data_IF_283305025302
#
_entry.id   IF_283305025302
#
_cell.length_a   1.000
_cell.length_b   1.000
_cell.length_c   1.000
_cell.angle_alpha   90.00
_cell.angle_beta   90.00
_cell.angle_gamma   90.00
#
_symmetry.space_group_name_H-M   'P 1'
#
loop_
_entity.id
_entity.type
_entity.pdbx_description
1 polymer ?
#
# COMPACT_ATOMS: atom_id res chain seq x y z
N UNK A 1 4.61 5.49 20.57
CA UNK A 1 4.19 6.46 19.42
C UNK A 1 4.75 6.17 17.62
N UNK A 2 4.08 5.44 17.36
CA UNK A 2 4.50 5.31 15.80
C UNK A 2 4.56 6.05 14.91
N UNK A 3 5.62 6.53 14.61
CA UNK A 3 6.03 8.13 13.46
C UNK A 3 6.45 7.75 12.29
N UNK A 4 5.41 7.48 11.32
CA UNK A 4 5.79 7.23 9.62
C UNK A 4 6.46 8.31 9.11
N UNK A 5 6.93 9.30 9.99
CA UNK A 5 8.14 10.18 9.18
C UNK A 5 9.42 9.61 10.00
N UNK A 6 9.79 8.69 10.83
CA UNK A 6 10.89 8.27 11.24
C UNK A 6 11.22 7.48 10.58
N UNK A 7 10.96 6.22 9.86
CA UNK A 7 10.94 5.80 9.10
C UNK A 7 11.60 6.12 7.84
N UNK A 8 10.87 7.15 7.07
CA UNK A 8 11.22 8.11 5.61
C UNK A 8 12.67 8.53 6.39
N UNK A 9 12.82 9.24 7.33
CA UNK A 9 14.47 9.73 7.73
C UNK A 9 15.58 8.62 7.91
N UNK A 10 15.07 7.83 8.14
CA UNK A 10 16.42 6.37 8.18
C UNK A 10 16.06 6.17 7.19
N UNK A 11 15.03 5.79 6.15
CA UNK A 11 15.54 5.29 4.58
C UNK A 11 16.34 6.13 4.16
N UNK A 12 15.76 7.73 3.98
CA UNK A 12 16.35 8.78 3.29
C UNK A 12 17.73 9.33 3.43
N UNK A 13 18.11 8.65 5.25
CA UNK A 13 19.20 8.74 5.44
C UNK A 13 20.76 7.42 4.92
N UNK A 14 19.77 6.42 4.73
CA UNK A 14 20.58 5.08 4.27
C UNK A 14 20.79 5.01 2.79
N UNK A 15 19.73 6.21 2.07
CA UNK A 15 19.48 6.40 0.48
C UNK A 15 20.53 7.61 0.22
N UNK A 16 20.77 8.23 1.31
CA UNK A 16 22.04 9.41 1.40
C UNK A 16 23.28 8.93 1.11
N UNK A 17 23.66 7.71 1.67
CA UNK A 17 25.12 7.22 2.04
C UNK A 17 25.21 6.73 0.06
N UNK A 18 24.11 5.92 -0.49
CA UNK A 18 24.43 5.58 -1.50
C UNK A 18 24.36 6.08 -2.82
N UNK A 19 23.81 7.64 -2.52
CA UNK A 19 23.87 9.02 -3.34
C UNK A 19 24.56 9.68 -3.33
N UNK A 20 25.38 9.90 -2.26
CA UNK A 20 26.72 10.63 -1.96
C UNK A 20 25.80 11.77 -1.70
N UNK A 21 24.68 12.01 -1.21
CA UNK A 21 24.41 13.22 -0.82
C UNK A 21 23.65 14.16 -2.04
N UNK A 22 23.82 13.54 -2.95
CA UNK A 22 23.51 14.07 -4.54
C UNK A 22 21.79 13.96 -4.47
N UNK A 23 20.86 14.91 -4.27
CA UNK A 23 19.31 15.19 -4.49
C UNK A 23 18.60 14.35 -5.68
N UNK A 24 19.55 14.91 -6.92
CA UNK A 24 18.78 14.00 -7.84
C UNK A 24 19.27 12.45 -7.97
N UNK A 25 20.18 11.94 -7.78
CA UNK A 25 20.41 10.69 -7.68
C UNK A 25 19.90 10.28 -6.48
N UNK A 26 18.98 10.43 -5.28
CA UNK A 26 18.11 10.41 -4.50
C UNK A 26 16.57 10.18 -5.16
N UNK A 27 16.58 11.01 -6.10
CA UNK A 27 15.22 11.04 -6.64
C UNK A 27 14.69 10.06 -7.54
N UNK A 28 16.27 9.83 -8.13
CA UNK A 28 15.86 8.96 -8.98
C UNK A 28 15.94 7.28 -8.52
N UNK A 29 16.20 7.00 -7.59
CA UNK A 29 17.04 5.99 -6.96
C UNK A 29 14.69 5.69 -6.58
N UNK A 30 14.19 7.07 -6.10
CA UNK A 30 12.40 6.18 -5.37
C UNK A 30 11.88 6.57 -6.16
N UNK A 31 12.00 7.22 -7.61
CA UNK A 31 11.54 7.17 -8.63
C UNK A 31 11.75 5.74 -9.52
N UNK A 32 12.39 4.92 -9.23
CA UNK A 32 12.62 3.49 -10.05
C UNK A 32 11.88 3.01 -9.08
N UNK A 33 12.33 2.64 -7.79
CA UNK A 33 11.59 1.97 -6.90
C UNK A 33 10.05 1.88 -6.92
N UNK A 34 9.56 3.43 -7.42
CA UNK A 34 8.25 3.71 -7.54
C UNK A 34 7.48 2.87 -8.39
N UNK A 35 8.59 2.89 -9.65
CA UNK A 35 8.26 2.31 -11.21
C UNK A 35 8.11 0.80 -10.76
N UNK A 36 8.90 0.11 -10.16
CA UNK A 36 8.74 -1.45 -9.97
C UNK A 36 7.70 -2.02 -9.33
N UNK A 37 7.68 -1.00 -8.28
CA UNK A 37 6.08 -1.17 -7.22
C UNK A 37 4.61 -0.95 -8.60
N UNK A 38 4.92 0.41 -9.00
CA UNK A 38 3.63 0.35 -10.17
C UNK A 38 3.66 -0.99 -11.15
N UNK A 39 5.00 -1.35 -11.90
CA UNK A 39 4.57 -2.35 -12.73
C UNK A 39 4.18 -3.76 -12.10
N UNK A 40 4.72 -4.08 -10.91
CA UNK A 40 4.19 -5.06 -10.22
C UNK A 40 2.69 -4.87 -9.91
N UNK A 41 2.05 -4.23 -9.54
CA UNK A 41 1.10 -3.74 -9.38
C UNK A 41 -0.16 -3.90 -10.85
N UNK A 42 0.36 -3.35 -11.70
CA UNK A 42 -0.10 -3.67 -13.25
C UNK A 42 -0.17 -5.72 -13.68
N UNK A 43 1.58 -5.83 -13.05
CA UNK A 43 1.21 -7.16 -13.75
C UNK A 43 0.15 -8.30 -12.56
N UNK A 44 0.02 -7.76 -11.39
CA UNK A 44 -0.67 -8.19 -10.60
C UNK A 44 -2.12 -8.24 -11.05
N UNK A 45 -2.70 -6.99 -11.27
CA UNK A 45 -4.15 -6.46 -11.76
C UNK A 45 -4.49 -7.26 -12.94
N UNK A 46 -3.60 -7.03 -14.05
CA UNK A 46 -3.78 -7.80 -15.44
C UNK A 46 -3.03 -8.92 -15.65
N UNK A 47 -2.68 -9.63 -15.35
CA UNK A 47 -1.89 -10.70 -15.06
C UNK A 47 -2.38 -11.80 -16.68
N UNK A 48 -3.36 -11.83 -17.12
CA UNK A 48 -3.98 -12.30 -18.01
C UNK A 48 -4.67 -11.93 -19.64
N UNK A 49 -4.04 -10.28 -19.19
CA UNK A 49 -4.42 -9.56 -20.17
C UNK A 49 -3.40 -9.36 -21.24
N UNK A 50 -3.80 -9.34 -22.37
CA UNK A 50 -2.70 -8.95 -23.65
C UNK A 50 -2.41 -7.18 -23.63
N UNK A 51 -3.27 -6.60 -22.83
CA UNK A 51 -3.34 -4.62 -22.97
C UNK A 51 -1.92 -4.27 -21.72
N UNK A 52 -1.47 -5.62 -20.91
CA UNK A 52 -0.69 -4.94 -19.53
C UNK A 52 0.34 -4.05 -20.12
N UNK A 53 1.42 -4.07 -21.45
CA UNK A 53 2.07 -3.03 -21.54
C UNK A 53 1.46 -1.95 -21.77
N UNK A 54 0.89 -1.64 -22.43
CA UNK A 54 -0.52 -0.89 -22.55
C UNK A 54 -0.86 0.11 -21.14
N UNK A 55 -1.35 -0.91 -20.61
CA UNK A 55 -1.38 -0.58 -19.32
C UNK A 55 -0.50 -0.04 -18.36
N UNK A 56 0.38 -0.12 -18.12
CA UNK A 56 1.55 0.05 -17.46
C UNK A 56 2.12 1.57 -18.05
N UNK A 57 2.17 1.68 -19.49
CA UNK A 57 2.66 2.85 -20.02
C UNK A 57 1.47 4.57 -19.80
N UNK A 58 0.01 4.05 -20.03
CA UNK A 58 -0.82 4.40 -19.54
C UNK A 58 -0.72 5.00 -18.15
N UNK A 59 -0.55 4.27 -16.72
CA UNK A 59 -0.13 4.07 -15.70
C UNK A 59 0.65 5.10 -15.27
N UNK A 60 1.90 5.01 -16.12
CA UNK A 60 2.92 5.53 -16.18
C UNK A 60 2.61 7.49 -16.31
N UNK A 61 2.44 7.40 -17.47
CA UNK A 61 2.07 8.17 -17.84
C UNK A 61 0.93 9.69 -17.64
N UNK A 62 0.17 8.81 -16.41
CA UNK A 62 -0.68 9.30 -15.33
C UNK A 62 -0.18 10.60 -14.78
N UNK A 63 -0.97 11.49 -15.18
CA UNK A 63 0.16 13.20 -14.39
C UNK A 63 0.15 13.04 -12.84
N UNK A 64 -0.64 12.43 -12.19
CA UNK A 64 -1.00 12.05 -10.58
C UNK A 64 0.51 11.23 -10.45
N UNK A 65 0.49 10.25 -11.28
CA UNK A 65 1.59 9.36 -11.07
C UNK A 65 3.24 9.60 -11.09
N UNK A 66 3.03 10.65 -12.69
CA UNK A 66 4.52 11.62 -12.46
C UNK A 66 4.22 12.23 -11.42
N UNK A 67 3.43 13.09 -10.68
CA UNK A 67 3.83 13.85 -9.55
C UNK A 67 3.99 13.02 -8.37
N UNK A 68 3.40 11.98 -8.22
CA UNK A 68 3.31 11.76 -6.28
C UNK A 68 4.67 10.55 -6.56
N UNK A 69 4.72 9.99 -7.94
CA UNK A 69 5.92 8.49 -7.74
C UNK A 69 7.42 9.11 -8.28
N UNK A 70 7.33 10.49 -8.43
CA UNK A 70 8.59 10.98 -8.87
C UNK A 70 9.31 11.89 -7.65
N UNK A 71 9.67 11.06 -6.92
CA UNK A 71 10.76 11.83 -5.81
C UNK A 71 10.75 11.37 -4.57
N UNK A 72 11.74 11.47 -3.70
CA UNK A 72 11.40 11.09 -2.30
C UNK A 72 10.44 11.00 -1.04
N UNK A 73 9.42 10.75 -2.14
CA UNK A 73 7.87 11.19 -1.06
C UNK A 73 8.07 9.25 -0.65
N UNK A 74 6.74 9.66 0.67
CA UNK A 74 6.79 8.21 1.19
C UNK A 74 5.39 7.38 -0.03
N UNK A 75 5.02 8.40 -0.57
CA UNK A 75 3.95 7.85 -1.74
C UNK A 75 4.90 6.39 -2.47
N UNK A 76 6.10 7.03 -2.91
CA UNK A 76 7.28 6.23 -3.49
C UNK A 76 7.03 5.09 -3.05
N UNK A 77 7.96 4.92 -1.58
CA UNK A 77 7.77 4.15 -0.85
C UNK A 77 6.59 2.71 -0.65
N UNK A 78 5.44 3.82 -0.59
CA UNK A 78 4.46 3.19 -0.29
C UNK A 78 3.28 2.20 -1.58
N UNK A 79 3.90 2.72 -2.82
CA UNK A 79 4.16 2.35 -4.35
C UNK A 79 4.73 0.69 -4.77
N UNK A 80 5.72 0.87 -3.76
CA UNK A 80 6.56 -0.69 -3.89
C UNK A 80 5.94 -1.55 -2.83
N UNK A 81 5.66 -0.93 -2.01
CA UNK A 81 4.94 -1.88 -0.47
C UNK A 81 3.67 -2.75 -1.15
N UNK A 82 2.77 -1.88 -1.84
CA UNK A 82 1.08 -2.12 -2.69
C UNK A 82 2.07 -3.60 -3.37
N UNK A 83 2.70 -2.91 -4.62
CA UNK A 83 3.13 -3.95 -5.33
C UNK A 83 4.08 -5.09 -5.06
N UNK A 84 4.28 -5.16 -4.42
CA UNK A 84 5.27 -6.32 -3.46
C UNK A 84 4.01 -7.47 -3.03
N UNK A 85 2.97 -6.54 -1.99
CA UNK A 85 1.95 -7.36 -1.78
C UNK A 85 1.08 -8.22 -2.87
N UNK A 86 0.81 -7.54 -3.81
CA UNK A 86 -0.36 -7.60 -4.81
C UNK A 86 0.33 -9.10 -5.73
N UNK A 87 1.88 -8.81 -5.75
CA UNK A 87 2.87 -9.98 -6.64
C UNK A 87 3.34 -11.01 -5.83
N UNK A 88 3.41 -11.17 -4.18
CA UNK A 88 3.22 -11.79 -3.32
C UNK A 88 2.09 -12.79 -3.73
N UNK A 89 0.99 -11.83 -3.35
CA UNK A 89 -0.52 -12.98 -3.62
C UNK A 89 -0.43 -14.33 -4.85
N UNK A 90 0.49 -13.33 -5.99
CA UNK A 90 -0.04 -14.34 -7.55
C UNK A 90 1.52 -15.00 -7.20
N UNK A 91 2.20 -15.78 -6.55
CA UNK A 91 3.22 -16.19 -6.62
C UNK A 91 2.59 -17.54 -5.66
N UNK A 92 3.11 -18.96 -7.10
CA UNK A 92 2.68 -19.86 -6.85
C UNK A 92 3.19 -21.06 -5.95
N UNK A 93 4.04 -20.33 -5.05
CA UNK A 93 4.77 -20.79 -3.40
C UNK A 93 5.22 -19.96 -3.04
N UNK A 94 5.52 -20.37 -1.62
CA UNK A 94 5.62 -19.71 -0.55
C UNK A 94 7.07 -19.25 -0.77
N UNK A 95 7.99 -20.57 -1.44
CA UNK A 95 9.27 -19.65 -1.71
C UNK A 95 9.09 -18.62 -2.72
N UNK A 96 8.71 -18.19 -3.51
CA UNK A 96 8.69 -17.19 -4.34
C UNK A 96 7.64 -15.95 -3.81
N UNK A 97 6.70 -16.28 -2.77
CA UNK A 97 5.87 -14.86 -2.05
C UNK A 97 6.87 -14.78 -0.94
N UNK A 98 7.73 -15.11 -0.48
CA UNK A 98 8.25 -14.83 0.88
C UNK A 98 9.17 -12.99 0.71
N UNK A 99 9.79 -13.05 -0.26
CA UNK A 99 10.51 -12.15 -0.62
C UNK A 99 9.76 -11.09 -0.68
N UNK A 100 8.54 -10.69 -1.35
CA UNK A 100 7.87 -9.94 -2.08
C UNK A 100 6.64 -9.83 -0.80
N UNK A 101 6.40 -10.82 -0.03
CA UNK A 101 5.75 -10.39 1.28
C UNK A 101 6.40 -9.57 2.65
N UNK A 102 8.15 -10.27 2.86
CA UNK A 102 8.57 -9.58 3.77
C UNK A 102 8.86 -7.81 3.18
N UNK A 103 8.72 -7.79 1.75
CA UNK A 103 9.49 -6.16 1.66
C UNK A 103 7.88 -5.56 2.10
N UNK A 104 6.62 -6.03 1.20
CA UNK A 104 5.59 -6.10 1.64
C UNK A 104 4.93 -5.10 3.35
N UNK A 105 5.74 -6.09 4.08
CA UNK A 105 5.03 -5.55 5.73
C UNK A 105 5.82 -5.12 6.10
N UNK A 106 7.05 -5.04 5.90
CA UNK A 106 8.51 -3.98 6.42
C UNK A 106 8.06 -2.64 5.81
N UNK A 107 7.70 -2.15 4.54
CA UNK A 107 6.90 -1.26 4.53
C UNK A 107 5.78 -0.31 4.80
N UNK A 108 4.56 -1.45 4.46
CA UNK A 108 3.25 -1.05 4.84
C UNK A 108 2.84 -0.81 6.24
N UNK A 109 3.77 -2.03 6.94
CA UNK A 109 3.72 -1.89 8.87
C UNK A 109 4.40 -0.79 9.13
N UNK A 110 5.36 -0.10 8.65
CA UNK A 110 5.66 1.31 8.81
C UNK A 110 5.72 2.43 8.62
N UNK A 111 5.07 2.28 7.66
CA UNK A 111 4.74 3.72 6.56
C UNK A 111 3.04 3.86 7.00
N UNK A 112 2.17 3.22 6.72
CA UNK A 112 0.80 3.61 6.59
C UNK A 112 -0.03 2.11 7.59
N UNK A 113 0.41 2.10 8.73
CA UNK A 113 -0.53 0.85 9.41
C UNK A 113 -2.25 0.92 8.84
N UNK A 114 -3.13 1.97 9.11
CA UNK A 114 -4.41 2.08 8.43
C UNK A 114 -4.38 1.65 7.29
N UNK A 115 -3.32 1.68 5.97
CA UNK A 115 -3.44 1.52 4.89
C UNK A 115 -3.75 -0.42 4.53
N UNK A 116 -2.82 -0.70 5.61
CA UNK A 116 -3.09 -1.96 5.51
C UNK A 116 -4.81 -2.44 6.00
N UNK A 117 -5.36 -1.98 6.81
CA UNK A 117 -6.71 -2.14 7.18
C UNK A 117 -7.95 -2.21 5.71
N UNK A 118 -7.42 -1.47 4.61
CA UNK A 118 -7.91 -1.68 3.72
C UNK A 118 -7.04 -2.78 2.74
N UNK A 119 -6.40 -2.67 2.76
CA UNK A 119 -5.17 -3.69 1.69
C UNK A 119 -6.16 -5.02 2.29
N UNK A 120 -5.66 -5.79 3.23
CA UNK A 120 -5.81 -6.94 4.04
C UNK A 120 -7.01 -7.63 3.65
N UNK A 121 -8.43 -6.62 3.63
CA UNK A 121 -9.54 -7.08 2.98
C UNK A 121 -9.68 -7.24 1.36
N UNK A 122 -9.05 -6.59 0.72
CA UNK A 122 -8.80 -6.41 -0.85
C UNK A 122 -7.78 -8.34 -1.02
N UNK A 123 -6.76 -8.00 -0.61
CA UNK A 123 -5.82 -9.34 -0.92
C UNK A 123 -6.54 -10.38 -0.31
N UNK A 124 -7.13 -10.84 0.84
CA UNK A 124 -8.05 -11.92 1.39
C UNK A 124 -9.16 -12.34 0.45
N UNK A 125 -10.05 -11.22 -0.10
CA UNK A 125 -10.28 -11.52 -1.48
C UNK A 125 -10.34 -11.95 -2.54
N UNK A 126 -9.31 -11.63 -2.73
CA UNK A 126 -8.59 -12.16 -3.87
C UNK A 126 -8.04 -13.41 -3.83
N UNK A 127 -7.51 -13.87 -2.69
CA UNK A 127 -6.63 -15.40 -2.74
C UNK A 127 -7.97 -15.74 -2.62
N UNK A 128 -9.22 -15.74 -1.74
CA UNK A 128 -10.16 -16.54 -1.54
C UNK A 128 -11.04 -16.71 -2.71
N UNK A 129 -11.25 -16.02 -3.58
CA UNK A 129 -11.76 -15.97 -5.25
C UNK A 129 -10.87 -17.23 -6.07
N UNK A 130 -9.43 -17.27 -5.55
CA UNK A 130 -8.14 -17.99 -6.35
C UNK A 130 -8.57 -19.39 -5.88
N UNK A 131 -8.39 -19.53 -4.56
CA UNK A 131 -8.62 -20.61 -4.11
C UNK A 131 -10.15 -21.31 -3.98
N UNK A 132 -11.10 -20.31 -3.56
CA UNK A 132 -12.43 -21.33 -3.10
C UNK A 132 -13.27 -21.00 -4.31
N UNK A 133 -13.32 -20.04 -5.44
CA UNK A 133 -14.38 -19.80 -6.43
C UNK A 133 -15.29 -19.39 -5.90
N UNK A 134 -14.99 -18.21 -4.42
CA UNK A 134 -16.11 -17.51 -3.98
C UNK A 134 -16.96 -16.22 -4.81
N UNK A 135 -17.79 -16.18 -5.29
CA UNK A 135 -18.75 -15.61 -6.17
C UNK A 135 -18.08 -13.88 -5.21
N UNK A 136 -18.30 -12.72 -6.47
CA UNK A 136 -18.31 -11.48 -5.16
C UNK A 136 -19.23 -11.15 -4.97
N UNK A 137 -20.52 -11.64 -4.58
CA UNK A 137 -21.63 -11.13 -4.13
C UNK A 137 -21.21 -11.62 -2.73
N UNK A 138 -21.23 -13.02 -2.48
CA UNK A 138 -20.54 -13.85 -1.25
C UNK A 138 -19.34 -13.13 -0.57
N UNK A 139 -18.47 -12.33 -1.16
CA UNK A 139 -17.28 -11.73 0.06
C UNK A 139 -17.91 -10.61 -0.01
N UNK A 140 -18.85 -9.47 -0.71
CA UNK A 140 -18.69 -8.08 -0.22
C UNK A 140 -19.93 -8.22 0.73
N UNK A 141 -20.81 -9.26 0.85
CA UNK A 141 -21.46 -9.72 2.02
C UNK A 141 -20.76 -9.85 3.18
N UNK A 142 -19.87 -10.79 2.99
CA UNK A 142 -19.02 -11.07 4.19
C UNK A 142 -18.20 -9.47 4.91
N UNK A 143 -17.37 -9.52 3.75
CA UNK A 143 -17.00 -8.04 4.31
C UNK A 143 -17.76 -6.82 4.89
N UNK A 144 -18.69 -6.69 4.18
CA UNK A 144 -19.77 -5.72 5.12
C UNK A 144 -20.28 -6.13 6.23
N UNK A 145 -21.03 -7.39 6.52
CA UNK A 145 -21.29 -8.14 8.15
C UNK A 145 -19.32 -8.09 8.81
N UNK A 146 -18.55 -8.02 8.51
CA UNK A 146 -17.24 -8.25 9.38
C UNK A 146 -17.45 -6.95 9.77
N UNK A 147 -17.00 -6.00 8.94
CA UNK A 147 -16.82 -3.99 9.21
C UNK A 147 -18.34 -3.97 10.05
N UNK A 148 -19.41 -3.94 9.95
CA UNK A 148 -21.05 -3.65 10.64
C UNK A 148 -20.11 -4.03 11.93
N UNK A 149 -19.99 -5.73 12.17
CA UNK A 149 -19.83 -6.19 13.23
C UNK A 149 -18.99 -5.55 14.34
N UNK A 150 -17.91 -5.20 13.17
CA UNK A 150 -16.55 -4.51 13.91
C UNK A 150 -16.82 -2.61 14.54
N UNK A 151 -17.52 -1.98 13.90
CA UNK A 151 -18.30 -1.17 14.01
C UNK A 151 -19.29 -0.96 15.24
N UNK A 152 -19.63 -2.11 15.18
CA UNK A 152 -20.73 -2.05 16.59
C UNK A 152 -20.37 -2.91 17.88
N UNK A 153 -19.14 -3.51 17.46
CA UNK A 153 -18.15 -4.16 18.75
C UNK A 153 -17.16 -2.81 19.53
N UNK A 154 -16.84 -1.89 18.35
CA UNK A 154 -16.44 -1.06 18.67
C UNK A 154 -17.21 0.24 19.44
N UNK A 155 -18.34 0.46 18.96
CA UNK A 155 -19.67 1.24 20.00
C UNK A 155 -19.60 0.50 21.24
N UNK A 156 -20.11 -0.56 21.34
CA UNK A 156 -20.48 -1.41 22.63
C UNK A 156 -18.73 -1.37 23.66
N UNK A 157 -18.02 -0.80 22.96
CA UNK A 157 -16.89 -1.59 23.73
C UNK A 157 -16.39 0.09 24.45
N UNK A 158 -17.45 1.41 24.07
CA UNK A 158 -17.26 2.62 24.58
C UNK A 158 -16.63 3.37 23.77
N UNK A 159 -16.34 3.27 22.34
CA UNK A 159 -15.38 3.83 21.49
C UNK A 159 -16.13 4.64 20.70
N UNK A 160 -15.89 5.88 20.70
CA UNK A 160 -16.56 7.30 20.05
C UNK A 160 -15.98 7.78 18.94
N UNK A 161 -16.14 6.73 18.12
CA UNK A 161 -15.72 7.05 16.32
C UNK A 161 -15.63 8.22 15.77
N UNK A 162 -17.16 9.04 15.49
CA UNK A 162 -16.97 10.46 15.24
C UNK A 162 -16.14 11.28 16.37
N UNK A 163 -16.07 11.72 17.88
CA UNK A 163 -15.70 12.00 18.63
C UNK A 163 -14.05 11.64 18.40
N UNK A 164 -13.79 10.82 18.05
CA UNK A 164 -11.90 10.54 17.42
C UNK A 164 -11.61 11.35 16.47
N UNK A 165 -12.03 10.92 15.79
CA UNK A 165 -11.88 11.58 14.12
C UNK A 165 -12.09 13.10 14.98
N UNK A 166 -13.23 13.69 15.01
CA UNK A 166 -13.25 15.27 15.64
C UNK A 166 -12.02 15.77 16.18
N UNK A 167 -11.87 15.03 17.44
CA UNK A 167 -11.21 15.61 17.93
C UNK A 167 -9.08 15.61 16.98
N UNK A 168 -9.05 14.53 16.69
CA UNK A 168 -7.79 14.51 15.48
C UNK A 168 -8.18 15.55 14.62
N UNK A 169 -9.11 15.74 13.80
CA UNK A 169 -9.05 17.15 13.04
C UNK A 169 -8.81 18.59 14.06
N UNK A 170 -9.59 18.71 15.27
CA UNK A 170 -9.22 19.78 15.84
C UNK A 170 -7.69 19.96 15.92
N UNK A 171 -7.00 19.30 16.44
CA UNK A 171 -5.56 19.06 16.47
C UNK A 171 -4.82 19.41 15.33
N UNK A 172 -5.19 19.15 14.60
CA UNK A 172 -4.52 19.07 13.25
C UNK A 172 -4.47 20.55 13.09
N UNK A 173 -5.77 21.13 13.31
CA UNK A 173 -6.11 22.73 12.76
C UNK A 173 -5.07 23.69 14.00
N UNK A 174 -5.20 23.15 15.39
CA UNK A 174 -4.52 23.77 16.43
C UNK A 174 -2.93 23.92 16.44
N UNK A 175 -2.56 23.16 15.29
CA UNK A 175 -1.12 22.53 15.34
C UNK A 175 -0.65 23.68 13.61
N UNK A 176 -0.89 24.49 13.41
CA UNK A 176 -1.20 24.86 11.72
C UNK A 176 -0.87 26.47 12.38
#
# INVERSE_FOLDING_TARGET
LYNDNHFMIRLNATFALVSFGFYEVHNVIFTFLSFVGLKWCVDALLFKSQDRNWALTMAVLFPASLLWLSGGLKEAVLMLGIGAALKGMRASTLKEAFPSVLIASLILLNLKLYFLAFLLPALLSEWMRQKRNWNYWAMTLFWGVLITVGIASAYAAGFDIPASIAQKQHDFINHV
#
